data_IF_644206698946
#
_entry.id   IF_644206698946
#
_cell.length_a   1.000
_cell.length_b   1.000
_cell.length_c   1.000
_cell.angle_alpha   90.00
_cell.angle_beta   90.00
_cell.angle_gamma   90.00
#
_symmetry.space_group_name_H-M   'P 1'
#
loop_
_entity.id
_entity.type
_entity.pdbx_description
1 polymer ?
#
# COMPACT_ATOMS: atom_id res chain seq x y z
N UNK A 1 -14.99 35.42 1.57
CA UNK A 1 -15.22 34.13 1.65
C UNK A 1 -16.40 33.70 3.24
N UNK A 2 -17.48 32.89 2.80
CA UNK A 2 -17.82 32.64 4.32
C UNK A 2 -17.27 31.33 5.01
N UNK A 3 -17.30 31.61 6.51
CA UNK A 3 -16.78 30.60 7.10
C UNK A 3 -16.70 29.11 6.82
N UNK A 4 -17.65 28.81 6.14
CA UNK A 4 -18.05 27.24 6.08
C UNK A 4 -17.06 27.04 4.49
N UNK A 5 -16.87 27.92 3.90
CA UNK A 5 -16.18 27.48 2.37
C UNK A 5 -14.48 27.18 2.76
N UNK A 6 -14.09 28.02 3.35
CA UNK A 6 -12.63 28.14 4.20
C UNK A 6 -12.40 26.61 5.30
N UNK A 7 -13.27 26.18 5.88
CA UNK A 7 -13.55 24.91 6.49
C UNK A 7 -13.32 23.51 5.34
N UNK A 8 -14.40 23.40 4.49
CA UNK A 8 -14.54 22.25 3.59
C UNK A 8 -13.20 22.38 2.80
N UNK A 9 -12.50 23.89 2.73
CA UNK A 9 -11.15 23.78 1.25
C UNK A 9 -9.92 23.34 2.45
N UNK A 10 -9.98 23.74 3.74
CA UNK A 10 -8.93 22.80 4.70
C UNK A 10 -9.16 21.61 4.99
N UNK A 11 -9.95 20.60 5.24
CA UNK A 11 -10.62 19.44 5.24
C UNK A 11 -9.92 18.62 3.90
N UNK A 12 -10.72 19.54 2.62
CA UNK A 12 -10.27 19.20 1.62
C UNK A 12 -8.57 18.75 1.38
N UNK A 13 -7.86 19.71 1.28
CA UNK A 13 -6.14 19.69 1.06
C UNK A 13 -5.76 18.83 2.69
N UNK A 14 -6.46 18.66 3.51
CA UNK A 14 -5.71 17.68 4.62
C UNK A 14 -6.13 16.05 3.90
N UNK A 15 -7.34 15.86 3.59
CA UNK A 15 -7.27 14.28 2.71
C UNK A 15 -6.63 14.31 1.31
N UNK A 16 -6.17 15.38 0.95
CA UNK A 16 -4.95 15.48 -0.05
C UNK A 16 -3.68 14.89 0.55
N UNK A 17 -3.37 15.52 1.40
CA UNK A 17 -2.33 15.32 1.91
C UNK A 17 -2.24 13.81 2.49
N UNK A 18 -3.34 12.82 2.61
CA UNK A 18 -3.39 12.16 3.51
C UNK A 18 -3.27 10.75 2.55
N UNK A 19 -4.23 10.90 1.52
CA UNK A 19 -3.92 10.21 -0.05
C UNK A 19 -2.37 10.29 0.00
N UNK A 20 -1.91 11.23 0.01
CA UNK A 20 -0.54 11.35 -0.89
C UNK A 20 0.94 10.18 0.09
N UNK A 21 0.52 10.46 1.55
CA UNK A 21 1.00 9.66 2.05
C UNK A 21 0.69 8.06 2.18
N UNK A 22 -0.37 7.83 1.76
CA UNK A 22 -0.89 6.49 1.71
C UNK A 22 -0.10 6.01 0.14
N UNK A 23 0.08 6.83 -0.84
CA UNK A 23 0.31 6.74 -1.65
C UNK A 23 2.43 6.33 -1.58
N UNK A 24 2.69 7.07 -0.74
CA UNK A 24 4.64 6.72 -0.16
C UNK A 24 4.47 5.53 0.80
N UNK A 25 3.30 5.44 1.01
CA UNK A 25 3.70 4.18 2.19
C UNK A 25 3.62 2.86 1.54
N UNK A 26 2.39 3.06 0.50
CA UNK A 26 2.22 2.02 -0.46
C UNK A 26 3.52 1.40 -1.31
N UNK A 27 4.23 2.66 -1.50
CA UNK A 27 5.70 1.92 -2.65
C UNK A 27 6.80 1.55 -2.10
N UNK A 28 7.03 2.08 -0.37
CA UNK A 28 8.19 1.79 0.30
C UNK A 28 7.23 0.45 1.20
N UNK A 29 5.90 -0.29 1.32
CA UNK A 29 5.61 -1.25 1.07
C UNK A 29 5.90 -2.68 -0.10
N UNK A 30 6.09 -1.79 -1.18
CA UNK A 30 6.14 -2.56 -2.43
C UNK A 30 7.71 -2.72 -2.93
N UNK A 31 8.20 -1.73 -2.52
CA UNK A 31 10.09 -2.00 -2.62
C UNK A 31 10.25 -3.03 -0.98
N UNK A 32 9.91 -3.19 -0.36
CA UNK A 32 10.40 -3.46 0.43
C UNK A 32 10.12 -5.64 0.54
N UNK A 33 8.52 -5.68 -0.47
CA UNK A 33 8.77 -7.04 -1.20
C UNK A 33 9.02 -7.58 -2.43
N UNK A 34 9.89 -6.78 -3.28
CA UNK A 34 10.73 -7.15 -3.99
C UNK A 34 11.81 -7.28 -3.95
N UNK A 35 12.26 -6.64 -2.65
CA UNK A 35 13.82 -6.25 -1.83
C UNK A 35 13.67 -8.08 -1.41
N UNK A 36 12.34 -8.66 -0.34
CA UNK A 36 12.18 -9.72 0.02
C UNK A 36 12.67 -10.39 -1.00
N UNK A 37 11.63 -10.61 -2.51
CA UNK A 37 11.26 -11.53 -2.94
C UNK A 37 12.92 -11.93 -3.72
N UNK A 38 13.53 -10.82 -3.92
CA UNK A 38 15.48 -11.40 -4.33
C UNK A 38 15.83 -11.68 -3.32
N UNK A 39 15.87 -11.61 -2.20
CA UNK A 39 16.54 -11.93 -1.07
C UNK A 39 16.34 -13.73 -0.94
N UNK A 40 14.88 -14.34 -0.59
CA UNK A 40 14.49 -15.35 -0.98
C UNK A 40 14.81 -16.35 -2.08
N UNK A 41 14.67 -15.71 -3.38
CA UNK A 41 15.42 -16.24 -4.68
C UNK A 41 16.46 -16.46 -4.41
N UNK A 42 17.76 -15.84 -3.79
CA UNK A 42 18.83 -15.72 -3.63
C UNK A 42 19.26 -16.92 -3.04
N UNK A 43 18.15 -16.61 -1.69
CA UNK A 43 18.42 -18.08 -0.47
C UNK A 43 18.58 -19.65 -0.95
N UNK A 44 17.31 -19.43 -1.95
CA UNK A 44 16.66 -20.57 -2.35
C UNK A 44 17.37 -21.22 -3.92
N UNK A 45 17.97 -20.66 -4.43
CA UNK A 45 19.16 -20.90 -5.45
C UNK A 45 20.36 -21.40 -4.90
N UNK A 46 21.59 -20.41 -3.74
CA UNK A 46 22.72 -20.63 -3.20
C UNK A 46 22.29 -21.49 -1.97
N UNK A 47 21.56 -21.58 -1.25
CA UNK A 47 21.77 -22.54 -0.34
C UNK A 47 21.88 -23.96 -0.86
N UNK A 48 22.68 -25.00 -0.40
CA UNK A 48 22.69 -26.55 -0.63
C UNK A 48 21.05 -27.16 0.21
N UNK A 49 20.89 -28.34 -0.61
CA UNK A 49 19.53 -28.75 -0.39
C UNK A 49 19.53 -29.42 1.59
N UNK A 50 21.19 -29.36 1.80
CA UNK A 50 21.16 -30.49 3.22
C UNK A 50 21.47 -29.43 3.77
N UNK A 51 21.18 -27.56 3.56
CA UNK A 51 21.21 -26.79 4.71
C UNK A 51 19.65 -25.96 4.36
N UNK A 52 18.58 -26.00 3.27
CA UNK A 52 17.33 -25.85 3.28
C UNK A 52 17.11 -27.14 3.62
N UNK A 53 16.96 -27.54 4.99
CA UNK A 53 15.95 -28.13 5.54
C UNK A 53 15.69 -27.47 6.95
N UNK A 54 14.43 -28.04 8.09
CA UNK A 54 14.02 -27.71 8.96
C UNK A 54 14.07 -26.25 9.62
N UNK A 55 14.55 -25.45 10.23
CA UNK A 55 14.01 -24.24 10.36
C UNK A 55 14.31 -23.11 9.77
N UNK A 56 15.48 -23.70 8.64
CA UNK A 56 16.27 -22.86 7.38
C UNK A 56 14.56 -22.74 6.02
N UNK A 57 14.15 -23.89 5.86
CA UNK A 57 13.18 -24.17 5.47
C UNK A 57 11.76 -23.29 5.49
N UNK A 58 11.60 -23.43 6.89
CA UNK A 58 10.28 -23.20 7.67
C UNK A 58 10.93 -21.42 7.54
N UNK A 59 11.82 -21.09 7.56
CA UNK A 59 11.76 -19.43 7.70
C UNK A 59 11.99 -18.81 6.24
N UNK A 60 12.50 -19.59 5.06
CA UNK A 60 12.23 -19.64 4.01
C UNK A 60 10.54 -18.93 3.26
N UNK A 61 9.67 -20.24 3.59
CA UNK A 61 7.78 -20.13 3.69
C UNK A 61 7.62 -19.43 4.29
N UNK A 62 7.89 -18.92 5.73
CA UNK A 62 7.10 -17.69 6.21
C UNK A 62 7.65 -16.41 5.68
N UNK A 63 9.01 -15.96 5.20
CA UNK A 63 9.37 -14.97 4.28
C UNK A 63 8.54 -14.90 3.28
N UNK A 64 8.36 -16.21 2.40
CA UNK A 64 7.18 -16.04 1.21
C UNK A 64 6.01 -15.60 1.90
N UNK A 65 5.34 -15.67 2.86
CA UNK A 65 4.06 -15.42 3.30
C UNK A 65 4.15 -14.01 3.29
N UNK A 66 5.03 -13.55 4.17
CA UNK A 66 5.24 -11.81 4.40
C UNK A 66 5.16 -11.48 2.92
N UNK A 67 5.87 -11.60 2.25
CA UNK A 67 6.11 -11.01 0.65
C UNK A 67 4.75 -10.53 0.20
N UNK A 68 3.81 -11.88 0.16
CA UNK A 68 2.48 -11.91 -0.09
C UNK A 68 1.59 -11.30 0.68
N UNK A 69 1.72 -10.99 1.82
CA UNK A 69 1.10 -9.87 2.86
C UNK A 69 1.52 -8.54 2.34
N UNK A 70 2.26 -8.16 2.23
CA UNK A 70 3.23 -6.60 1.78
C UNK A 70 2.43 -6.35 0.54
N UNK A 71 2.60 -7.39 -0.18
CA UNK A 71 1.42 -7.39 -1.81
C UNK A 71 0.41 -7.11 -1.84
N UNK A 72 -0.29 -7.62 -1.15
CA UNK A 72 -1.63 -7.65 -0.58
C UNK A 72 -2.15 -6.31 0.04
N UNK A 73 -1.10 -6.12 1.08
CA UNK A 73 -1.42 -4.42 1.65
C UNK A 73 -1.13 -3.32 0.74
N UNK A 74 -0.33 -3.46 -0.28
CA UNK A 74 -0.68 -2.68 -1.31
C UNK A 74 -1.57 -2.58 -2.46
N UNK A 75 -2.02 -3.48 -2.63
CA UNK A 75 -3.07 -3.33 -3.40
C UNK A 75 -4.83 -2.93 -2.75
N UNK A 76 -4.49 -3.50 -2.04
CA UNK A 76 -5.89 -2.44 -0.44
C UNK A 76 -5.19 -1.23 -0.52
N UNK A 77 -4.31 -0.47 -0.03
CA UNK A 77 -3.83 0.93 0.18
C UNK A 77 -4.20 1.70 -1.50
N UNK A 78 -3.88 0.70 -2.67
CA UNK A 78 -4.36 1.31 -3.74
C UNK A 78 -6.01 1.57 -4.07
N UNK A 79 -6.69 0.46 -3.67
CA UNK A 79 -8.08 0.20 -3.88
C UNK A 79 -8.93 1.81 -2.98
N UNK A 80 -8.26 1.73 -1.41
CA UNK A 80 -8.27 2.32 -0.69
C UNK A 80 -8.51 4.46 -1.29
N UNK A 81 -7.27 4.53 -2.04
CA UNK A 81 -6.83 5.48 -2.58
C UNK A 81 -8.02 5.65 -3.85
N UNK A 82 -8.19 4.75 -4.71
CA UNK A 82 -8.99 5.06 -5.52
C UNK A 82 -10.00 5.24 -5.21
N UNK A 83 -11.02 4.37 -4.06
CA UNK A 83 -12.01 4.70 -3.35
C UNK A 83 -12.50 6.27 -2.70
N UNK A 84 -11.35 6.55 -2.35
CA UNK A 84 -11.21 8.06 -1.53
C UNK A 84 -11.26 9.16 -2.81
N UNK A 85 -10.72 8.89 -3.84
CA UNK A 85 -10.74 10.18 -4.58
C UNK A 85 -11.70 10.03 -6.02
N UNK A 86 -12.14 9.12 -5.66
CA UNK A 86 -13.85 9.00 -6.74
C UNK A 86 -14.64 9.71 -5.33
N UNK A 87 -14.47 9.61 -4.35
CA UNK A 87 -15.39 10.18 -3.23
C UNK A 87 -15.23 12.10 -3.15
N UNK A 88 -14.11 12.15 -3.52
CA UNK A 88 -13.35 13.86 -3.00
C UNK A 88 -14.13 14.23 -4.34
N UNK A 89 -14.35 13.90 -5.45
CA UNK A 89 -14.90 14.48 -6.92
C UNK A 89 -16.04 14.90 -6.89
N UNK A 90 -17.58 13.84 -5.84
CA UNK A 90 -18.46 13.97 -6.40
C UNK A 90 -19.37 14.94 -5.00
N UNK A 91 -19.11 16.04 -6.02
CA UNK A 91 -20.82 17.17 -5.16
C UNK A 91 -21.48 16.84 -6.69
N UNK A 92 -22.60 16.80 -6.23
CA UNK A 92 -23.63 16.46 -7.02
C UNK A 92 -24.03 18.12 -7.66
N UNK A 93 -24.04 19.19 -8.80
CA UNK A 93 -24.84 20.26 -9.07
C UNK A 93 -25.92 20.09 -8.48
N UNK A 94 -26.58 20.96 -7.61
CA UNK A 94 -27.85 21.61 -7.16
C UNK A 94 -28.63 22.13 -8.29
N UNK A 95 -29.56 21.29 -8.73
CA UNK A 95 -30.46 21.44 -9.59
C UNK A 95 -31.57 22.79 -8.86
N UNK A 96 -30.93 24.14 -10.17
CA UNK A 96 -31.79 25.53 -9.75
C UNK A 96 -33.21 24.77 -10.22
N UNK A 97 -34.23 25.14 -9.44
CA UNK A 97 -36.01 25.01 -10.10
C UNK A 97 -35.54 26.49 -11.02
#
# INVERSE_FOLDING_TARGET
MSPEKKEAADAQASLEQTIDKAKEVAAEIRQAADNLAVVNTVLEEKLPDHVQVGEVAQALDQSVEVEKQLSESVDRLQQVHDELGQSAGGAPPAKKG
#
